data_IF_650129624168
#
_entry.id   IF_650129624168
#
_cell.length_a   1.000
_cell.length_b   1.000
_cell.length_c   1.000
_cell.angle_alpha   90.00
_cell.angle_beta   90.00
_cell.angle_gamma   90.00
#
_symmetry.space_group_name_H-M   'P 1'
#
loop_
_entity.id
_entity.type
_entity.pdbx_description
1 polymer ?
#
# COMPACT_ATOMS: atom_id res chain seq x y z
N UNK A 1 45.90 -1.52 -19.36
CA UNK A 1 44.53 -0.71 -19.56
C UNK A 1 43.75 -1.20 -18.24
N UNK A 2 43.30 -0.31 -17.55
CA UNK A 2 42.81 -0.94 -16.10
C UNK A 2 41.41 -0.17 -16.04
N UNK A 3 40.44 -1.23 -15.79
CA UNK A 3 39.14 -1.23 -15.72
C UNK A 3 38.95 -0.50 -14.51
N UNK A 4 38.30 0.54 -14.79
CA UNK A 4 37.75 1.37 -13.24
C UNK A 4 36.65 0.67 -13.03
N UNK A 5 36.42 -0.06 -11.91
CA UNK A 5 35.30 -0.56 -12.19
C UNK A 5 34.03 0.56 -11.46
N UNK A 6 33.19 1.06 -12.12
CA UNK A 6 32.40 2.23 -11.99
C UNK A 6 31.55 1.76 -10.45
N UNK A 7 31.83 2.67 -9.38
CA UNK A 7 31.05 2.27 -8.31
C UNK A 7 29.68 2.21 -8.64
N UNK A 8 28.80 1.35 -8.72
CA UNK A 8 27.20 1.14 -8.09
C UNK A 8 27.48 2.40 -7.31
N UNK A 9 26.69 3.25 -8.08
CA UNK A 9 26.12 4.48 -7.40
C UNK A 9 25.04 4.31 -6.67
N UNK A 10 24.59 3.89 -5.69
CA UNK A 10 23.23 3.95 -4.87
C UNK A 10 22.60 5.52 -4.96
N UNK A 11 21.77 5.75 -5.58
CA UNK A 11 20.87 7.15 -5.68
C UNK A 11 20.41 7.41 -4.06
N UNK A 12 20.83 5.65 -3.24
CA UNK A 12 19.87 6.36 -2.25
C UNK A 12 21.01 7.09 -1.01
N UNK A 13 22.25 7.21 -1.39
CA UNK A 13 23.41 8.42 -0.86
C UNK A 13 23.07 9.59 -1.09
N UNK A 14 22.49 9.97 -1.87
CA UNK A 14 22.49 11.48 -2.84
C UNK A 14 20.91 12.26 -2.18
N UNK A 15 19.37 11.19 -2.17
CA UNK A 15 18.67 11.70 -1.87
C UNK A 15 18.08 10.30 -0.97
N UNK A 16 18.55 10.90 0.40
CA UNK A 16 17.49 9.98 1.54
C UNK A 16 16.05 10.58 1.44
N UNK A 17 15.00 10.09 0.58
CA UNK A 17 13.96 10.52 0.70
C UNK A 17 13.57 9.67 1.93
N UNK A 18 13.02 10.90 2.56
CA UNK A 18 12.46 10.52 3.89
C UNK A 18 11.72 9.47 4.02
N UNK A 19 11.24 8.85 5.25
CA UNK A 19 10.12 7.68 5.24
C UNK A 19 8.91 8.25 5.15
N UNK A 20 8.53 9.08 5.49
CA UNK A 20 7.10 10.18 5.38
C UNK A 20 7.16 10.75 3.75
N UNK A 21 7.80 10.91 2.87
CA UNK A 21 7.82 11.11 1.72
C UNK A 21 7.45 9.60 0.98
N UNK A 22 8.16 8.75 1.34
CA UNK A 22 8.25 7.33 0.21
C UNK A 22 6.66 6.57 1.13
N UNK A 23 6.26 6.92 2.00
CA UNK A 23 4.53 6.57 2.40
C UNK A 23 3.83 7.15 1.94
N UNK A 24 4.15 8.90 1.89
CA UNK A 24 3.53 9.63 0.40
C UNK A 24 2.62 9.29 -0.68
N UNK A 25 3.89 8.89 -1.64
CA UNK A 25 4.27 7.93 -2.91
C UNK A 25 3.65 6.44 -2.45
N UNK A 26 3.70 6.19 -1.63
CA UNK A 26 3.05 4.41 -1.76
C UNK A 26 1.73 4.80 -1.45
N UNK A 27 0.84 5.83 -0.95
CA UNK A 27 -0.16 6.27 -0.73
C UNK A 27 -1.07 6.06 -2.26
N UNK A 28 0.09 6.74 -3.33
CA UNK A 28 -0.48 7.37 -4.26
C UNK A 28 -0.14 6.45 -5.51
N UNK A 29 0.27 5.34 -5.29
CA UNK A 29 0.38 4.28 -6.20
C UNK A 29 -1.20 2.88 -6.00
N UNK A 30 -1.01 2.43 -7.01
CA UNK A 30 -2.53 1.34 -6.89
C UNK A 30 -1.43 -0.03 -5.72
N UNK A 31 -2.05 -0.52 -4.85
CA UNK A 31 -1.77 -1.37 -3.71
C UNK A 31 -1.19 -2.28 -3.96
N UNK A 32 -1.71 -3.34 -4.99
CA UNK A 32 -1.32 -4.65 -5.51
C UNK A 32 0.62 -4.21 -5.95
N UNK A 33 0.71 -2.57 -6.75
CA UNK A 33 2.32 -2.57 -6.89
C UNK A 33 2.95 -2.38 -5.64
N UNK A 34 2.25 -1.45 -4.54
CA UNK A 34 3.08 -1.17 -3.41
C UNK A 34 3.61 -2.99 -3.00
N UNK A 35 2.82 -3.48 -3.00
CA UNK A 35 2.64 -5.08 -1.98
C UNK A 35 4.11 -6.30 -3.06
N UNK A 36 3.58 -5.89 -4.56
CA UNK A 36 4.44 -6.65 -5.49
C UNK A 36 5.95 -6.05 -5.88
N UNK A 37 5.83 -5.04 -5.91
CA UNK A 37 7.09 -4.37 -6.62
C UNK A 37 7.56 -3.69 -5.42
N UNK A 38 7.21 -2.61 -4.93
CA UNK A 38 7.67 -1.55 -4.07
C UNK A 38 8.43 -2.47 -2.59
N UNK A 39 7.96 -3.49 -1.95
CA UNK A 39 8.23 -4.52 -1.15
C UNK A 39 10.06 -4.87 -1.21
N UNK A 40 10.10 -5.25 -2.72
CA UNK A 40 11.35 -6.10 -3.33
C UNK A 40 12.42 -5.02 -3.54
N UNK A 41 12.24 -3.87 -4.16
CA UNK A 41 13.09 -2.57 -4.33
C UNK A 41 14.40 -2.89 -3.28
N UNK A 42 14.19 -2.34 -1.95
CA UNK A 42 15.64 -2.35 -1.13
C UNK A 42 14.75 -2.54 0.12
N UNK A 43 15.70 -2.37 1.21
CA UNK A 43 15.17 -2.88 2.70
C UNK A 43 14.19 -1.53 3.21
N UNK A 44 14.81 -0.17 2.98
CA UNK A 44 14.08 1.08 3.38
C UNK A 44 12.24 1.21 3.18
N UNK A 45 11.93 0.23 1.90
CA UNK A 45 10.59 0.40 1.18
C UNK A 45 9.71 -0.52 1.64
N UNK A 46 11.09 -1.78 1.84
CA UNK A 46 10.36 -2.65 2.69
C UNK A 46 9.61 -2.54 4.06
N UNK A 47 10.36 -1.50 4.88
CA UNK A 47 9.70 -1.23 5.93
C UNK A 47 8.62 -0.51 6.24
N UNK A 48 8.47 0.77 5.19
CA UNK A 48 7.45 1.40 4.89
C UNK A 48 6.34 0.58 3.71
N UNK A 49 6.84 -0.34 3.02
CA UNK A 49 5.97 -1.09 2.85
C UNK A 49 5.30 -2.38 4.33
N UNK A 50 5.72 -2.64 4.26
CA UNK A 50 5.27 -3.35 5.82
C UNK A 50 4.84 -2.49 7.22
N UNK A 51 5.04 -1.45 7.10
CA UNK A 51 4.45 -0.68 8.41
C UNK A 51 2.77 -0.17 8.54
N UNK A 52 2.13 -0.30 9.48
CA UNK A 52 1.05 -0.14 9.81
C UNK A 52 0.32 0.98 9.76
N UNK A 53 1.26 1.86 9.65
CA UNK A 53 1.04 3.56 9.49
C UNK A 53 0.67 3.68 7.61
N UNK A 54 1.18 3.10 6.86
CA UNK A 54 1.03 3.57 5.21
C UNK A 54 -0.50 2.57 5.14
N UNK A 55 -0.66 0.84 5.67
CA UNK A 55 -2.41 0.96 5.39
C UNK A 55 -3.48 1.13 6.46
N UNK A 56 -3.24 1.77 7.56
CA UNK A 56 -3.86 2.64 8.60
C UNK A 56 -4.36 3.95 7.42
N UNK A 57 -3.36 4.68 6.97
CA UNK A 57 -3.52 5.91 6.38
C UNK A 57 -4.52 5.73 5.20
N UNK A 58 -4.06 4.81 4.30
CA UNK A 58 -4.99 3.98 2.77
C UNK A 58 -6.09 3.52 3.36
N UNK A 59 -6.70 3.15 4.15
CA UNK A 59 -7.81 2.56 4.60
C UNK A 59 -8.71 4.28 5.31
N UNK A 60 -8.23 5.16 5.76
CA UNK A 60 -8.87 6.42 6.29
C UNK A 60 -8.89 7.34 4.63
N UNK A 61 -7.91 7.17 3.87
CA UNK A 61 -8.50 7.88 2.56
C UNK A 61 -9.53 7.28 1.83
N UNK A 62 -9.27 5.85 2.10
CA UNK A 62 -10.56 5.20 1.05
C UNK A 62 -11.70 4.99 1.57
N UNK A 63 -11.84 5.46 2.96
CA UNK A 63 -12.85 5.45 3.71
C UNK A 63 -13.25 3.95 4.13
N UNK A 64 -12.59 2.98 4.33
CA UNK A 64 -12.77 2.01 5.09
C UNK A 64 -12.41 2.52 6.54
N UNK A 65 -13.75 2.53 7.34
CA UNK A 65 -13.46 2.40 8.67
C UNK A 65 -13.10 1.35 9.20
N UNK A 66 -12.57 1.32 10.63
CA UNK A 66 -12.90 0.19 11.69
C UNK A 66 -13.87 0.62 12.55
N UNK A 67 -14.67 -0.57 11.66
CA UNK A 67 -16.53 -1.07 12.39
C UNK A 67 -16.54 -0.95 13.92
N UNK A 68 -15.06 -1.66 14.04
CA UNK A 68 -15.31 -2.08 15.67
C UNK A 68 -13.68 -1.73 16.13
N UNK A 69 -13.84 -0.56 17.33
CA UNK A 69 -12.73 -0.03 18.02
C UNK A 69 -12.19 -0.91 18.69
N UNK A 70 -12.50 -2.17 19.09
CA UNK A 70 -11.73 -2.96 19.82
C UNK A 70 -11.01 -4.16 19.55
N UNK A 71 -10.73 -3.85 18.50
CA UNK A 71 -9.85 -4.51 17.68
C UNK A 71 -8.77 -4.50 16.85
N UNK A 72 -7.51 -3.64 17.08
CA UNK A 72 -6.48 -2.81 16.24
C UNK A 72 -5.73 -4.09 15.49
N UNK A 73 -6.35 -4.41 14.14
CA UNK A 73 -6.06 -5.58 13.31
C UNK A 73 -4.38 -5.68 13.42
N UNK A 74 -3.73 -6.81 13.86
CA UNK A 74 -2.49 -7.02 13.96
C UNK A 74 -1.97 -6.88 13.03
N UNK A 75 -2.24 -7.15 11.71
CA UNK A 75 -1.88 -6.93 10.31
C UNK A 75 -2.95 -6.17 9.61
N UNK A 76 -2.46 -4.37 9.45
CA UNK A 76 -3.12 -3.65 8.70
C UNK A 76 -3.57 -3.72 7.29
N UNK A 77 -2.52 -4.87 6.81
CA UNK A 77 -2.30 -4.78 5.19
C UNK A 77 -3.83 -5.67 5.02
N UNK A 78 -3.18 -7.47 5.53
CA UNK A 78 -4.82 -7.71 5.48
C UNK A 78 -5.74 -7.37 5.72
N UNK A 79 -6.23 -6.87 6.77
CA UNK A 79 -7.17 -5.67 7.13
C UNK A 79 -8.07 -4.95 6.10
N UNK A 80 -6.83 -4.53 5.22
CA UNK A 80 -7.27 -3.68 3.85
C UNK A 80 -7.82 -4.34 2.81
N UNK A 81 -6.63 -5.53 2.83
CA UNK A 81 -7.35 -6.46 1.78
C UNK A 81 -8.97 -7.24 1.94
N UNK A 82 -8.91 -7.40 2.96
CA UNK A 82 -10.42 -7.97 3.21
C UNK A 82 -11.47 -6.77 3.13
N UNK A 83 -11.30 -5.49 3.99
CA UNK A 83 -11.95 -4.61 3.51
C UNK A 83 -12.30 -4.09 2.34
N UNK A 84 -11.63 -3.79 1.19
CA UNK A 84 -12.05 -3.43 -0.02
C UNK A 84 -12.39 -4.77 -1.19
N UNK A 85 -12.39 -6.36 -0.47
CA UNK A 85 -13.06 -7.39 -1.48
C UNK A 85 -14.65 -7.12 -0.67
N UNK A 86 -14.87 -6.79 0.40
CA UNK A 86 -16.15 -6.85 0.61
C UNK A 86 -17.18 -5.15 0.12
N UNK A 87 -16.30 -4.35 -0.13
CA UNK A 87 -17.09 -3.29 -0.72
C UNK A 87 -16.93 -3.37 -2.28
N UNK A 88 -15.98 -4.38 -2.75
CA UNK A 88 -16.26 -4.41 -4.63
C UNK A 88 -17.22 -4.96 -4.40
N UNK A 89 -17.58 -6.66 -3.53
CA UNK A 89 -18.29 -7.22 -3.64
C UNK A 89 -19.96 -6.67 -3.65
N UNK A 90 -20.03 -6.04 -2.55
CA UNK A 90 -21.33 -5.26 -2.34
C UNK A 90 -21.95 -4.40 -3.29
N UNK A 91 -21.04 -3.63 -4.10
CA UNK A 91 -21.28 -2.66 -5.15
C UNK A 91 -21.36 -3.46 -6.44
N UNK A 92 -20.75 -4.92 -6.85
CA UNK A 92 -21.33 -5.88 -8.06
C UNK A 92 -22.98 -6.12 -7.73
N UNK A 93 -22.96 -6.60 -6.13
CA UNK A 93 -24.39 -7.09 -5.74
C UNK A 93 -25.39 -5.89 -6.48
N UNK A 94 -25.04 -5.23 -5.90
CA UNK A 94 -26.02 -3.80 -6.27
C UNK A 94 -26.19 -3.75 -7.21
N UNK A 95 -25.69 -3.35 -8.44
CA UNK A 95 -25.40 -3.78 -10.19
C UNK A 95 -26.39 -4.49 -10.37
N UNK A 96 -26.19 -5.73 -10.09
CA UNK A 96 -26.65 -7.05 -10.55
C UNK A 96 -28.25 -7.19 -9.87
N UNK A 97 -28.60 -6.63 -8.56
CA UNK A 97 -29.77 -6.21 -8.67
C UNK A 97 -30.39 -4.90 -9.18
N UNK A 98 -29.75 -3.75 -9.42
CA UNK A 98 -30.45 -2.46 -10.25
C UNK A 98 -30.81 -3.35 -12.07
N UNK A 99 -29.89 -3.82 -12.39
CA UNK A 99 -30.28 -4.56 -13.85
C UNK A 99 -30.92 -5.41 -13.94
N UNK A 100 -31.65 -6.43 -12.91
CA UNK A 100 -32.57 -7.47 -12.60
C UNK A 100 -34.19 -6.37 -12.51
N UNK A 101 -34.32 -5.27 -12.13
CA UNK A 101 -35.03 -4.50 -11.72
C UNK A 101 -35.90 -3.12 -12.57
N UNK A 102 -34.89 -3.74 -14.19
CA UNK A 102 -34.97 -2.71 -15.31
C UNK A 102 -35.60 -3.59 -16.54
#
# INVERSE_FOLDING_TARGET
MNEAAVPSMSLSKYFPISLEILEEIFLNLPPGEVVRVCRVVCHQWKEVVDSKSLWKERCRREGYHLSDTSKNPEDWRLFYICASREEIFSRILEEKRNSAAG
#
